data_IF_611153358935
#
_entry.id   IF_611153358935
#
_cell.length_a   1.000
_cell.length_b   1.000
_cell.length_c   1.000
_cell.angle_alpha   90.00
_cell.angle_beta   90.00
_cell.angle_gamma   90.00
#
_symmetry.space_group_name_H-M   'P 1'
#
loop_
_entity.id
_entity.type
_entity.pdbx_description
1 polymer ?
#
# COMPACT_ATOMS: atom_id res chain seq x y z
N UNK A 1 31.02 -51.99 44.78
CA UNK A 1 30.03 -51.46 43.65
C UNK A 1 29.53 -50.13 43.37
N UNK A 2 30.17 -49.03 42.93
CA UNK A 2 29.90 -47.40 42.42
C UNK A 2 28.85 -47.48 41.39
N UNK A 3 27.46 -47.26 42.17
CA UNK A 3 26.25 -46.74 40.50
C UNK A 3 26.82 -45.41 40.11
N UNK A 4 26.66 -44.85 39.00
CA UNK A 4 27.17 -43.84 38.29
C UNK A 4 25.60 -43.00 37.90
N UNK A 5 25.39 -42.06 39.05
CA UNK A 5 24.60 -41.45 38.80
C UNK A 5 24.75 -40.34 37.65
N UNK A 6 23.87 -40.99 36.42
CA UNK A 6 23.68 -40.08 35.32
C UNK A 6 22.94 -39.04 35.11
N UNK A 7 23.61 -37.76 35.06
CA UNK A 7 22.59 -36.40 35.16
C UNK A 7 22.47 -36.37 33.80
N UNK A 8 20.97 -36.69 33.52
CA UNK A 8 20.49 -36.59 31.97
C UNK A 8 19.79 -34.67 32.39
N UNK A 9 20.85 -34.27 31.56
CA UNK A 9 20.85 -32.85 31.48
C UNK A 9 19.19 -32.57 29.92
N UNK A 10 18.24 -32.38 29.98
CA UNK A 10 17.32 -32.15 29.54
C UNK A 10 17.29 -30.70 28.76
N UNK A 11 18.16 -30.16 27.58
CA UNK A 11 18.32 -29.18 27.27
C UNK A 11 16.60 -28.67 26.37
N UNK A 12 16.32 -27.49 27.11
CA UNK A 12 14.77 -26.86 26.49
C UNK A 12 15.09 -26.05 25.78
N UNK A 13 14.85 -26.18 24.42
CA UNK A 13 14.62 -25.66 23.21
C UNK A 13 13.89 -24.91 23.32
N UNK A 14 13.92 -23.65 23.64
CA UNK A 14 12.68 -23.04 23.59
C UNK A 14 12.79 -22.05 22.08
N UNK A 15 11.56 -23.04 21.66
CA UNK A 15 11.83 -22.87 19.91
C UNK A 15 10.93 -21.07 19.92
N UNK A 16 11.42 -20.11 19.74
CA UNK A 16 10.43 -18.63 19.44
C UNK A 16 9.69 -18.82 18.13
N UNK A 17 8.32 -19.14 18.47
CA UNK A 17 7.58 -19.16 16.87
C UNK A 17 7.39 -17.79 17.29
N UNK A 18 7.77 -17.19 15.62
CA UNK A 18 7.37 -15.81 15.02
C UNK A 18 5.74 -15.72 16.07
N UNK A 19 5.63 -14.92 16.90
CA UNK A 19 4.18 -14.25 16.70
C UNK A 19 3.61 -13.85 15.23
N UNK A 20 2.72 -14.40 15.09
CA UNK A 20 2.16 -14.06 13.79
C UNK A 20 1.50 -12.65 13.67
N UNK A 21 2.10 -11.56 12.71
CA UNK A 21 1.71 -10.82 12.33
C UNK A 21 0.53 -10.97 11.70
N UNK A 22 -0.75 -9.95 12.01
CA UNK A 22 -1.95 -9.96 11.29
C UNK A 22 -1.92 -9.05 10.09
N UNK A 23 -2.16 -9.05 9.02
CA UNK A 23 -2.17 -7.89 8.28
C UNK A 23 -3.26 -7.33 8.17
N UNK A 24 -3.58 -5.85 8.41
CA UNK A 24 -4.45 -4.98 8.45
C UNK A 24 -4.67 -4.20 7.59
N UNK A 25 -5.90 -4.11 7.10
CA UNK A 25 -6.30 -3.89 5.91
C UNK A 25 -6.57 -1.95 5.69
N UNK A 26 -6.41 -1.15 5.14
CA UNK A 26 -6.36 -0.16 5.02
C UNK A 26 -6.74 0.62 3.51
N UNK A 27 -8.55 0.83 3.60
CA UNK A 27 -9.07 1.01 2.44
C UNK A 27 -9.17 2.52 2.07
N UNK A 28 -8.71 3.06 1.28
CA UNK A 28 -8.36 4.56 1.14
C UNK A 28 -9.32 5.19 0.00
N UNK A 29 -10.70 5.22 -0.20
CA UNK A 29 -11.49 5.89 -0.86
C UNK A 29 -10.69 7.07 -2.16
N UNK A 30 -10.99 6.50 -3.41
CA UNK A 30 -9.85 7.66 -4.45
C UNK A 30 -10.53 8.94 -4.31
N UNK A 31 -11.97 9.21 -3.84
CA UNK A 31 -12.61 10.70 -4.25
C UNK A 31 -12.56 11.28 -2.86
N UNK A 32 -11.82 11.13 -1.83
CA UNK A 32 -11.76 11.91 -0.41
C UNK A 32 -10.51 12.26 -0.31
N UNK A 33 -9.65 12.80 -1.75
CA UNK A 33 -8.31 13.34 -1.44
C UNK A 33 -8.57 15.10 -0.75
N UNK A 34 -6.87 14.80 -0.02
CA UNK A 34 -7.40 16.63 0.61
C UNK A 34 -6.32 17.61 -0.38
N UNK A 35 -5.58 16.95 -1.15
CA UNK A 35 -5.18 17.99 -1.90
C UNK A 35 -4.43 17.03 -3.71
N UNK A 36 -4.62 17.82 -4.64
CA UNK A 36 -4.36 17.32 -5.88
C UNK A 36 -3.60 18.60 -6.50
N UNK A 37 -2.89 17.93 -7.86
CA UNK A 37 -1.93 18.75 -8.87
C UNK A 37 -2.74 18.54 -10.32
N UNK A 38 -3.31 19.48 -10.57
CA UNK A 38 -4.12 19.51 -11.80
C UNK A 38 -3.45 20.04 -12.76
N UNK A 39 -3.07 19.47 -14.07
CA UNK A 39 -1.95 20.21 -15.08
C UNK A 39 -2.77 20.30 -16.96
N UNK A 40 -3.66 18.44 -16.44
CA UNK A 40 -4.56 18.18 -17.78
C UNK A 40 -5.41 19.22 -18.38
N UNK A 41 -5.84 18.11 -18.73
CA UNK A 41 -7.43 19.12 -19.83
C UNK A 41 -8.69 18.47 -19.06
N UNK A 42 -8.86 17.46 -18.40
CA UNK A 42 -9.36 16.77 -17.51
C UNK A 42 -9.20 17.00 -16.27
N UNK A 43 -10.07 18.06 -15.58
CA UNK A 43 -10.00 18.27 -14.30
C UNK A 43 -9.98 17.03 -12.99
N UNK A 44 -8.92 17.20 -12.46
CA UNK A 44 -8.68 15.83 -11.16
C UNK A 44 -9.86 16.18 -9.92
N UNK A 45 -10.77 15.21 -10.36
CA UNK A 45 -12.30 15.32 -9.22
C UNK A 45 -13.22 14.22 -9.53
N UNK A 46 -14.25 14.32 -9.03
CA UNK A 46 -15.12 13.49 -8.50
C UNK A 46 -15.99 13.06 -9.78
N UNK A 47 -16.28 12.11 -10.63
CA UNK A 47 -17.30 12.19 -11.93
C UNK A 47 -18.21 11.95 -11.19
N UNK A 48 -19.01 12.53 -12.18
CA UNK A 48 -20.89 12.13 -12.34
C UNK A 48 -20.89 10.85 -11.82
N UNK A 49 -20.18 9.53 -12.21
CA UNK A 49 -20.57 8.56 -11.82
C UNK A 49 -20.01 8.00 -9.85
N UNK A 50 -19.46 8.65 -9.50
CA UNK A 50 -18.78 8.56 -8.35
C UNK A 50 -17.49 8.18 -8.11
N UNK A 51 -16.29 8.24 -8.87
CA UNK A 51 -14.94 7.53 -8.98
C UNK A 51 -14.33 8.75 -8.97
N UNK A 52 -12.73 8.99 -8.85
CA UNK A 52 -11.90 9.82 -8.96
C UNK A 52 -11.53 10.12 -10.79
N UNK A 53 -11.38 10.96 -11.15
CA UNK A 53 -10.66 10.74 -12.62
C UNK A 53 -10.20 12.22 -12.67
N UNK A 54 -9.34 12.50 -14.12
CA UNK A 54 -8.29 13.58 -13.74
C UNK A 54 -6.45 13.05 -13.41
N UNK A 55 -6.64 11.88 -13.83
CA UNK A 55 -5.51 11.60 -13.56
C UNK A 55 -4.42 11.23 -15.03
N UNK A 56 -4.66 11.92 -16.06
CA UNK A 56 -4.50 11.22 -17.76
C UNK A 56 -3.27 11.85 -18.04
N UNK A 57 -2.60 12.48 -17.35
CA UNK A 57 -1.20 13.52 -17.73
C UNK A 57 -0.07 13.09 -16.66
N UNK A 58 1.36 13.18 -17.20
CA UNK A 58 2.76 13.09 -16.34
C UNK A 58 2.66 15.07 -15.25
N UNK A 59 2.37 14.61 -14.28
CA UNK A 59 2.40 15.08 -12.76
C UNK A 59 1.24 15.54 -12.45
N UNK A 60 0.53 15.10 -12.85
CA UNK A 60 -1.23 14.86 -11.63
C UNK A 60 -0.89 13.99 -10.68
N UNK A 61 -1.62 14.37 -9.87
CA UNK A 61 -1.53 13.52 -8.25
C UNK A 61 -2.66 13.77 -7.59
N UNK A 62 -2.90 12.98 -6.29
CA UNK A 62 -3.97 13.46 -5.50
C UNK A 62 -2.97 12.85 -4.17
N UNK A 63 -3.64 12.96 -2.92
CA UNK A 63 -3.00 13.47 -1.97
C UNK A 63 -4.00 12.59 -0.93
N UNK A 64 -3.44 12.05 0.18
CA UNK A 64 -4.59 11.26 1.07
C UNK A 64 -4.15 11.44 2.09
N UNK A 65 -4.95 11.38 3.33
CA UNK A 65 -4.13 11.19 4.93
C UNK A 65 -5.24 10.40 5.22
N UNK A 66 -4.30 9.16 6.54
CA UNK A 66 -5.25 8.33 6.67
C UNK A 66 -4.26 7.89 8.22
N UNK A 67 -4.43 7.66 8.75
CA UNK A 67 -3.70 6.86 10.20
C UNK A 67 -3.99 5.34 10.43
N UNK A 68 -2.40 4.78 10.87
CA UNK A 68 -2.87 3.39 11.25
C UNK A 68 -1.95 3.07 12.36
N UNK A 69 -2.58 2.60 12.90
CA UNK A 69 -1.92 1.60 14.77
C UNK A 69 -0.22 1.13 14.57
N UNK A 70 -0.52 0.28 13.16
CA UNK A 70 0.49 -0.86 12.86
C UNK A 70 1.59 -0.02 12.21
N UNK A 71 3.03 0.15 12.10
CA UNK A 71 3.86 0.43 11.86
C UNK A 71 4.94 -0.87 11.26
N UNK A 72 4.89 -1.09 9.70
CA UNK A 72 5.79 -2.29 8.91
C UNK A 72 5.31 -2.21 7.49
N UNK A 73 5.98 -2.89 6.80
CA UNK A 73 5.88 -3.11 5.21
C UNK A 73 4.14 -3.06 5.15
N UNK A 74 4.00 -2.24 3.64
CA UNK A 74 2.77 -2.33 3.36
C UNK A 74 2.41 -3.19 1.37
N UNK A 75 1.19 -3.73 1.82
CA UNK A 75 0.75 -4.31 0.55
C UNK A 75 -0.05 -3.45 0.21
N UNK A 76 -0.05 -2.99 -1.38
CA UNK A 76 -0.92 -2.30 -1.70
C UNK A 76 -1.34 -2.73 -3.27
N UNK A 77 -2.68 -2.61 -3.33
CA UNK A 77 -3.39 -2.56 -4.64
C UNK A 77 -4.11 -1.55 -4.98
N UNK A 78 -4.40 -1.38 -6.29
CA UNK A 78 -5.16 -0.33 -7.03
C UNK A 78 -6.48 -0.86 -7.87
N UNK A 79 -7.88 -0.27 -7.61
CA UNK A 79 -8.55 -0.11 -8.67
C UNK A 79 -8.46 1.32 -9.64
N UNK A 80 -8.23 0.47 -10.70
CA UNK A 80 -8.08 2.16 -11.46
C UNK A 80 -8.62 1.64 -13.41
N UNK A 81 -8.99 2.64 -13.83
CA UNK A 81 -9.72 2.44 -15.50
C UNK A 81 -8.46 3.30 -16.21
N UNK A 82 -8.38 3.02 -17.35
CA UNK A 82 -7.52 4.38 -17.95
C UNK A 82 -8.33 3.80 -19.78
N UNK A 83 -8.06 4.73 -20.39
CA UNK A 83 -8.34 5.24 -21.67
C UNK A 83 -7.44 3.62 -22.54
N UNK A 84 -8.72 3.31 -23.60
CA UNK A 84 -8.37 2.28 -24.40
C UNK A 84 -6.85 2.26 -24.70
N UNK A 85 -6.31 1.42 -24.54
CA UNK A 85 -5.19 0.65 -25.82
C UNK A 85 -3.67 2.41 -25.04
N UNK A 86 -3.99 3.03 -23.69
CA UNK A 86 -3.04 3.43 -23.64
C UNK A 86 -2.29 3.37 -22.25
N UNK A 87 -0.92 3.19 -22.14
CA UNK A 87 -0.09 2.56 -21.23
C UNK A 87 0.02 3.77 -20.38
N UNK A 88 -0.38 3.23 -18.93
CA UNK A 88 -0.23 4.18 -17.41
C UNK A 88 0.90 3.73 -16.81
N UNK A 89 1.47 4.80 -16.33
CA UNK A 89 2.45 5.00 -14.72
C UNK A 89 1.70 5.26 -13.95
N UNK A 90 1.50 4.88 -12.60
CA UNK A 90 0.82 5.36 -11.86
C UNK A 90 2.16 5.22 -10.05
N UNK A 91 2.51 6.08 -9.61
CA UNK A 91 3.56 6.22 -8.43
C UNK A 91 2.55 6.52 -6.91
N UNK A 92 2.30 5.36 -5.97
CA UNK A 92 1.92 5.64 -4.68
C UNK A 92 3.16 5.80 -3.82
N UNK A 93 3.58 6.66 -3.27
CA UNK A 93 4.53 7.44 -2.09
C UNK A 93 3.69 7.65 -0.86
N UNK A 94 4.05 6.50 0.25
CA UNK A 94 3.83 7.02 1.36
C UNK A 94 4.10 7.30 1.91
N UNK A 95 4.78 8.69 2.99
CA UNK A 95 5.22 9.36 3.77
C UNK A 95 4.71 9.21 5.25
N UNK A 96 5.18 7.84 6.22
CA UNK A 96 4.70 7.93 7.34
C UNK A 96 5.20 9.18 8.58
N UNK A 97 4.72 9.52 8.94
CA UNK A 97 4.81 11.00 9.69
C UNK A 97 5.57 10.51 11.09
N UNK A 98 6.76 10.96 10.81
CA UNK A 98 7.48 11.17 12.25
C UNK A 98 8.73 10.24 12.10
N UNK A 99 9.07 9.47 10.59
CA UNK A 99 9.37 8.35 10.59
C UNK A 99 10.47 8.39 9.18
N UNK A 100 11.37 8.01 8.77
CA UNK A 100 12.42 8.61 7.57
C UNK A 100 12.28 7.17 6.07
N UNK A 101 11.30 5.94 6.62
CA UNK A 101 11.47 5.24 5.10
C UNK A 101 10.09 5.40 4.60
N UNK A 102 10.43 6.48 3.22
CA UNK A 102 9.49 6.43 2.68
C UNK A 102 9.22 4.92 1.57
N UNK A 103 8.43 4.48 1.08
CA UNK A 103 7.62 3.65 0.31
C UNK A 103 6.96 3.90 -0.58
N UNK A 104 7.58 3.41 -1.79
CA UNK A 104 7.57 3.69 -3.35
C UNK A 104 6.29 2.14 -4.19
N UNK A 105 5.20 2.39 -4.57
CA UNK A 105 5.00 1.21 -5.05
C UNK A 105 4.74 1.99 -6.87
N UNK A 106 5.20 1.10 -7.73
CA UNK A 106 4.74 1.27 -9.07
C UNK A 106 3.75 0.49 -10.07
N UNK A 107 2.85 1.10 -10.36
CA UNK A 107 1.38 0.63 -10.92
C UNK A 107 1.71 0.86 -12.19
N UNK A 108 1.79 0.10 -13.05
CA UNK A 108 1.65 -0.53 -14.62
C UNK A 108 0.29 -0.73 -15.37
N UNK A 109 -0.19 -0.39 -16.16
CA UNK A 109 -1.27 -0.88 -16.95
C UNK A 109 -1.89 -0.78 -18.25
N UNK A 110 -2.51 -1.01 -18.75
CA UNK A 110 -2.96 -0.56 -20.29
C UNK A 110 -4.48 -0.30 -20.13
N UNK A 111 -4.53 0.82 -19.97
CA UNK A 111 -6.33 0.79 -20.05
C UNK A 111 -7.23 0.29 -21.18
N UNK A 112 -8.40 0.07 -20.56
CA UNK A 112 -9.37 -1.12 -20.96
C UNK A 112 -10.24 -0.35 -21.79
N UNK A 113 -10.51 1.06 -21.45
CA UNK A 113 -11.73 1.73 -21.97
C UNK A 113 -12.76 2.13 -21.15
N UNK A 114 -13.29 2.60 -21.29
CA UNK A 114 -14.88 3.13 -20.95
C UNK A 114 -15.81 2.26 -21.76
N UNK A 115 -15.84 1.43 -20.75
CA UNK A 115 -17.29 0.28 -21.25
C UNK A 115 -18.44 0.69 -21.17
#
# INVERSE_FOLDING_TARGET
MKRSTGLILTLMVIVLLPSSSDAKDVVIDATHYTESNDVGSIPVGVAPMGHLQGLDMPGEWTKYTFSTTELGAYGTSLLIRGTLGVEFHLQLVIEPVGVVEIQKFDFFFTGLGFG
#
